data_IF_358152432261
#
_entry.id   IF_358152432261
#
_cell.length_a   1.000
_cell.length_b   1.000
_cell.length_c   1.000
_cell.angle_alpha   90.00
_cell.angle_beta   90.00
_cell.angle_gamma   90.00
#
_symmetry.space_group_name_H-M   'P 1'
#
loop_
_entity.id
_entity.type
_entity.pdbx_description
1 polymer ?
#
# COMPACT_ATOMS: atom_id res chain seq x y z
N UNK A 1 -28.86 -21.84 28.46
CA UNK A 1 -28.64 -21.83 27.41
C UNK A 1 -28.28 -20.54 26.80
N UNK A 2 -27.03 -19.99 27.43
CA UNK A 2 -26.60 -18.78 27.30
C UNK A 2 -25.88 -18.19 25.96
N UNK A 3 -26.77 -17.27 25.47
CA UNK A 3 -26.02 -16.74 24.17
C UNK A 3 -25.36 -15.20 24.94
N UNK A 4 -23.95 -15.40 24.65
CA UNK A 4 -23.15 -14.58 24.43
C UNK A 4 -22.97 -13.88 23.63
N UNK A 5 -23.58 -12.44 23.66
CA UNK A 5 -23.29 -11.13 22.77
C UNK A 5 -21.79 -10.75 22.31
N UNK A 6 -21.08 -12.29 22.23
CA UNK A 6 -20.11 -12.11 21.66
C UNK A 6 -19.44 -11.82 20.65
N UNK A 7 -19.81 -10.54 19.40
CA UNK A 7 -18.98 -9.80 17.89
C UNK A 7 -19.86 -8.32 17.88
N UNK A 8 -20.13 -7.64 19.14
CA UNK A 8 -20.24 -6.28 18.77
C UNK A 8 -19.04 -5.85 17.92
N UNK A 9 -18.79 -5.17 16.79
CA UNK A 9 -17.87 -5.05 15.67
C UNK A 9 -17.27 -5.25 15.12
N UNK A 10 -17.63 -6.61 13.95
CA UNK A 10 -17.20 -7.24 12.92
C UNK A 10 -15.49 -6.39 12.54
N UNK A 11 -15.71 -5.15 12.62
CA UNK A 11 -14.21 -4.33 12.28
C UNK A 11 -13.08 -4.52 13.10
N UNK A 12 -13.28 -5.45 13.80
CA UNK A 12 -12.37 -5.63 15.43
C UNK A 12 -11.53 -6.62 14.98
N UNK A 13 -12.33 -8.04 14.27
CA UNK A 13 -11.72 -9.21 13.69
C UNK A 13 -11.40 -9.12 12.10
N UNK A 14 -11.37 -8.18 11.39
CA UNK A 14 -10.76 -8.19 9.99
C UNK A 14 -9.25 -8.32 10.45
N UNK A 15 -8.64 -9.18 9.85
CA UNK A 15 -7.30 -9.61 9.64
C UNK A 15 -6.56 -9.56 8.04
N UNK A 16 -7.61 -9.20 7.27
CA UNK A 16 -7.65 -9.23 5.95
C UNK A 16 -7.99 -8.14 5.27
N UNK A 17 -7.35 -7.54 4.25
CA UNK A 17 -7.62 -5.78 3.44
C UNK A 17 -7.27 -5.95 2.32
N UNK A 18 -8.18 -5.89 1.28
CA UNK A 18 -8.09 -6.15 -0.18
C UNK A 18 -7.86 -4.23 -0.41
N UNK A 19 -7.46 -4.57 -1.33
CA UNK A 19 -6.84 -2.98 -2.50
C UNK A 19 -6.40 -2.20 -1.79
N UNK A 20 -5.62 -2.42 -0.62
CA UNK A 20 -5.09 -1.66 0.04
C UNK A 20 -3.87 -0.63 -0.84
N UNK A 21 -4.18 0.46 -0.77
CA UNK A 21 -2.94 1.51 -0.88
C UNK A 21 -2.03 1.75 -0.15
N UNK A 22 -0.38 1.57 -0.69
CA UNK A 22 0.67 2.21 0.20
C UNK A 22 1.67 2.80 -0.70
N UNK A 23 2.54 3.49 -0.35
CA UNK A 23 3.62 4.75 -0.83
C UNK A 23 4.56 4.01 -0.77
N UNK A 24 5.64 4.03 -1.58
CA UNK A 24 6.83 3.28 -1.29
C UNK A 24 7.85 4.80 -0.56
N UNK A 25 8.22 4.15 0.74
CA UNK A 25 9.15 5.26 1.00
C UNK A 25 10.43 5.01 1.02
N UNK A 26 11.43 5.59 0.83
CA UNK A 26 12.54 5.40 1.08
C UNK A 26 13.26 5.50 2.70
N UNK A 27 14.12 4.25 3.27
CA UNK A 27 14.34 4.58 4.72
C UNK A 27 15.36 5.19 4.89
N UNK A 28 15.52 6.05 5.52
CA UNK A 28 16.76 7.24 5.87
C UNK A 28 17.74 5.94 6.73
N UNK A 29 17.80 5.33 6.88
CA UNK A 29 18.61 4.40 7.71
C UNK A 29 19.99 3.52 7.06
N UNK A 30 18.78 3.06 5.92
CA UNK A 30 19.05 1.55 4.82
C UNK A 30 19.09 2.06 3.35
N UNK A 31 18.79 3.18 3.02
CA UNK A 31 18.88 3.64 1.42
C UNK A 31 17.95 2.90 1.25
N UNK A 32 16.50 2.29 1.91
CA UNK A 32 16.01 0.93 1.32
C UNK A 32 14.48 1.16 1.00
N UNK A 33 14.01 0.79 0.57
CA UNK A 33 12.63 1.08 -0.03
C UNK A 33 11.54 0.28 0.69
N UNK A 34 10.74 0.60 1.48
CA UNK A 34 9.79 0.21 2.07
C UNK A 34 8.10 0.96 1.59
N UNK A 35 7.34 -0.13 2.01
CA UNK A 35 5.37 0.19 1.75
C UNK A 35 4.92 0.98 3.07
N UNK A 36 4.72 1.60 3.11
CA UNK A 36 3.42 2.24 3.91
C UNK A 36 2.15 2.81 3.79
N UNK A 37 1.28 2.24 3.99
CA UNK A 37 -0.33 2.66 4.27
C UNK A 37 -0.38 3.87 4.10
N UNK A 38 -1.12 4.42 2.58
CA UNK A 38 -1.44 5.83 2.77
C UNK A 38 -2.50 6.46 3.71
N UNK A 39 -3.14 7.71 4.05
CA UNK A 39 -4.27 8.30 4.66
C UNK A 39 -5.35 8.16 3.84
N UNK A 40 -6.29 7.98 4.55
CA UNK A 40 -7.69 8.72 3.09
C UNK A 40 -8.78 6.98 3.51
N UNK A 41 -7.97 6.26 3.54
CA UNK A 41 -8.40 4.77 3.64
C UNK A 41 -8.97 4.09 4.71
N UNK A 42 -10.38 3.33 4.45
CA UNK A 42 -10.48 2.23 5.30
C UNK A 42 -10.11 1.12 6.16
N UNK A 43 -8.60 1.33 6.03
CA UNK A 43 -7.57 0.42 7.17
C UNK A 43 -6.67 1.46 7.95
N UNK A 44 -5.97 0.79 9.01
CA UNK A 44 -5.17 1.14 9.80
C UNK A 44 -4.05 2.29 8.87
N UNK A 45 -4.15 3.25 8.99
CA UNK A 45 -2.90 4.49 7.83
C UNK A 45 -1.55 3.94 9.10
N UNK A 46 -0.38 4.69 8.28
CA UNK A 46 0.92 4.68 8.79
C UNK A 46 1.49 3.31 9.15
N UNK A 47 0.67 2.41 8.74
CA UNK A 47 1.14 0.66 8.57
C UNK A 47 2.43 0.41 7.95
N UNK A 48 3.34 -0.37 8.42
CA UNK A 48 4.53 -0.52 7.41
C UNK A 48 4.11 -1.72 6.87
N UNK A 49 4.15 -2.15 5.48
CA UNK A 49 3.58 -3.48 5.06
C UNK A 49 4.97 -4.16 4.33
N UNK A 50 4.76 -5.07 4.83
CA UNK A 50 6.02 -5.95 4.81
C UNK A 50 5.74 -6.95 3.40
N UNK A 51 6.78 -6.50 2.25
CA UNK A 51 6.78 -7.17 1.25
C UNK A 51 8.24 -7.47 0.51
N UNK A 52 8.62 -8.12 0.07
CA UNK A 52 9.88 -8.42 -0.63
C UNK A 52 10.39 -7.62 -1.75
N UNK A 53 11.94 -7.11 -1.02
CA UNK A 53 12.25 -5.92 -1.65
C UNK A 53 12.25 -5.63 -3.18
N UNK A 54 12.69 -6.66 -4.09
CA UNK A 54 12.71 -6.98 -5.41
C UNK A 54 11.47 -6.28 -6.03
N UNK A 55 10.47 -6.86 -5.51
CA UNK A 55 9.00 -6.10 -5.73
C UNK A 55 8.93 -5.11 -6.31
N UNK A 56 9.62 -3.50 -5.02
CA UNK A 56 9.01 -2.42 -5.24
C UNK A 56 10.49 -1.72 -5.34
N UNK A 57 11.71 -2.68 -5.27
CA UNK A 57 12.82 -1.87 -6.04
C UNK A 57 12.80 -1.44 -7.88
N UNK A 58 11.76 -2.12 -8.51
CA UNK A 58 11.29 -1.31 -9.75
C UNK A 58 11.06 -0.22 -9.95
N UNK A 59 10.55 0.63 -9.06
CA UNK A 59 10.50 1.75 -9.80
C UNK A 59 10.73 3.33 -8.24
N UNK A 60 10.78 4.11 -8.03
CA UNK A 60 11.45 5.28 -7.29
C UNK A 60 10.40 5.32 -6.25
N UNK A 61 11.54 5.93 -5.06
CA UNK A 61 10.27 6.26 -4.03
C UNK A 61 9.41 7.36 -4.33
N UNK A 62 8.30 7.43 -3.73
CA UNK A 62 6.47 7.59 -4.41
C UNK A 62 6.07 7.03 -4.84
N UNK A 63 6.16 5.72 -5.48
CA UNK A 63 5.38 5.30 -6.06
C UNK A 63 4.29 4.80 -4.97
N UNK A 64 2.80 4.72 -5.66
CA UNK A 64 2.06 3.93 -4.62
C UNK A 64 1.71 2.85 -5.53
N UNK A 65 1.44 1.99 -4.76
CA UNK A 65 1.09 0.40 -5.25
C UNK A 65 -0.40 -0.11 -4.27
N UNK A 66 -0.88 -1.08 -5.16
CA UNK A 66 -1.97 -1.66 -5.01
C UNK A 66 -1.76 -2.72 -4.43
N UNK A 67 -2.14 -3.08 -3.53
CA UNK A 67 -1.90 -4.82 -2.80
C UNK A 67 -3.22 -5.30 -1.63
N UNK A 68 -3.24 -6.35 -1.73
CA UNK A 68 -3.79 -7.27 -0.75
C UNK A 68 -2.93 -7.76 0.28
N UNK A 69 -3.24 -6.99 1.87
CA UNK A 69 -2.42 -7.35 3.05
C UNK A 69 -3.44 -7.72 3.78
N UNK A 70 -2.53 -8.84 4.71
CA UNK A 70 -3.31 -9.16 6.13
C UNK A 70 -2.83 -8.21 7.29
N UNK A 71 -3.32 -8.07 8.36
CA UNK A 71 -2.46 -7.02 9.70
C UNK A 71 -2.13 -8.37 10.41
N UNK A 72 -1.02 -7.83 10.96
CA UNK A 72 -0.22 -8.99 11.57
C UNK A 72 -0.18 -7.85 12.98
N UNK A 73 -0.90 -8.45 14.41
CA UNK A 73 -0.59 -8.08 15.43
C UNK A 73 0.42 -8.79 16.28
N UNK A 74 1.66 -8.55 16.99
CA UNK A 74 2.40 -9.37 17.55
C UNK A 74 2.46 -8.81 19.31
N UNK A 75 2.14 -9.37 20.17
CA UNK A 75 2.34 -9.13 21.06
C UNK A 75 3.59 -8.38 21.86
N UNK A 76 3.11 -6.98 22.25
CA UNK A 76 4.35 -6.10 22.64
C UNK A 76 5.39 -5.50 21.21
N UNK A 77 4.93 -5.23 20.30
CA UNK A 77 5.34 -4.82 18.99
C UNK A 77 4.58 -4.01 17.89
N UNK A 78 4.55 -3.22 17.23
CA UNK A 78 3.81 -2.10 16.39
C UNK A 78 3.20 -2.97 15.45
N UNK A 79 1.60 -3.23 15.42
CA UNK A 79 1.22 -3.91 14.38
C UNK A 79 1.70 -3.38 13.13
N UNK A 80 1.75 -4.23 12.30
CA UNK A 80 2.21 -4.14 10.38
C UNK A 80 1.51 -5.09 9.53
N UNK A 81 1.72 -4.66 8.31
CA UNK A 81 0.72 -5.63 7.57
C UNK A 81 1.98 -6.29 6.75
N UNK A 82 1.44 -7.62 6.23
CA UNK A 82 2.42 -8.73 5.13
C UNK A 82 1.07 -8.43 3.69
N UNK A 83 1.75 -8.21 2.35
CA UNK A 83 1.15 -8.71 1.21
C UNK A 83 1.19 -9.63 1.31
N UNK A 84 -0.46 -10.20 0.90
CA UNK A 84 -0.82 -11.59 0.71
C UNK A 84 -0.63 -12.15 -0.39
N UNK A 85 0.00 -11.67 -1.30
CA UNK A 85 -0.16 -12.04 -2.51
C UNK A 85 0.90 -11.66 -3.11
N UNK A 86 2.39 -11.72 -3.21
CA UNK A 86 2.92 -10.99 -3.94
C UNK A 86 3.05 -10.44 -5.66
N UNK A 87 2.54 -12.09 -5.94
CA UNK A 87 2.08 -11.49 -6.94
C UNK A 87 1.31 -10.29 -7.93
N UNK A 88 0.40 -10.07 -6.89
CA UNK A 88 -0.65 -8.98 -6.56
C UNK A 88 -0.29 -7.42 -6.25
N UNK A 89 1.01 -7.39 -6.25
CA UNK A 89 1.69 -6.13 -5.54
C UNK A 89 2.16 -5.65 -7.45
N UNK A 90 1.15 -4.16 -7.68
CA UNK A 90 1.10 -3.84 -8.63
C UNK A 90 1.19 -2.41 -8.38
N UNK A 91 1.99 -1.65 -9.13
CA UNK A 91 1.01 -0.13 -9.24
C UNK A 91 -0.28 0.36 -9.28
N UNK A 92 -0.30 1.61 -8.31
CA UNK A 92 -1.99 1.75 -8.36
C UNK A 92 -2.58 2.46 -9.68
N UNK A 93 -3.47 1.86 -10.12
CA UNK A 93 -3.89 2.76 -11.80
C UNK A 93 -4.78 3.75 -11.07
N UNK A 94 -5.05 4.10 -9.97
CA UNK A 94 -5.62 4.90 -9.67
C UNK A 94 -4.67 6.53 -9.29
N UNK A 95 -3.69 5.87 -8.64
CA UNK A 95 -2.53 7.50 -8.96
C UNK A 95 -1.72 7.22 -10.02
N UNK A 96 -2.26 6.66 -11.24
CA UNK A 96 -1.46 6.66 -12.77
C UNK A 96 -1.03 8.30 -13.05
N UNK A 97 -1.68 8.97 -12.75
CA UNK A 97 -0.71 10.46 -13.42
C UNK A 97 0.34 10.49 -12.33
N UNK A 98 0.05 10.33 -11.20
CA UNK A 98 0.84 10.83 -9.78
C UNK A 98 1.96 10.06 -10.01
N UNK A 99 2.20 8.71 -10.26
CA UNK A 99 3.08 7.60 -10.54
C UNK A 99 3.75 8.03 -11.43
N UNK A 100 3.16 8.81 -12.76
CA UNK A 100 3.88 8.92 -13.41
C UNK A 100 4.83 10.18 -13.52
N UNK A 101 4.58 11.04 -12.96
CA UNK A 101 5.25 12.36 -12.33
C UNK A 101 6.12 12.05 -10.88
N UNK A 102 5.98 11.19 -10.44
CA UNK A 102 6.69 10.43 -9.43
C UNK A 102 8.20 9.38 -10.37
N UNK A 103 7.81 8.90 -11.28
CA UNK A 103 8.69 8.59 -11.92
C UNK A 103 9.56 9.28 -13.29
N UNK A 104 8.85 10.45 -13.80
CA UNK A 104 9.60 10.87 -14.77
C UNK A 104 9.62 12.95 -14.40
N UNK A 105 9.63 13.10 -13.03
CA UNK A 105 9.64 14.90 -12.28
C UNK A 105 8.22 15.32 -12.41
N UNK A 106 7.84 15.96 -11.27
CA UNK A 106 6.79 16.57 -11.21
C UNK A 106 6.28 17.89 -12.13
N UNK A 107 7.08 17.84 -12.64
CA UNK A 107 6.87 19.05 -14.08
C UNK A 107 6.29 18.28 -15.67
N UNK A 108 6.68 16.90 -15.47
CA UNK A 108 6.13 15.71 -16.44
C UNK A 108 4.64 16.57 -17.03
N UNK A 109 4.45 16.78 -18.27
CA UNK A 109 3.38 16.95 -18.98
C UNK A 109 2.96 15.21 -19.67
N UNK A 110 1.83 14.50 -19.32
CA UNK A 110 1.55 13.19 -20.22
C UNK A 110 1.39 13.69 -21.40
N UNK A 111 1.78 13.11 -22.54
CA UNK A 111 1.25 13.22 -23.96
C UNK A 111 0.14 12.88 -24.52
N UNK A 112 -0.81 14.40 -24.43
CA UNK A 112 -2.30 14.07 -24.84
C UNK A 112 -2.23 13.64 -25.90
N UNK A 113 -3.08 13.04 -26.21
CA UNK A 113 -3.07 12.06 -28.14
C UNK A 113 -3.33 13.08 -28.82
N UNK A 114 -2.62 12.79 -30.15
CA UNK A 114 -3.01 14.13 -31.03
C UNK A 114 -4.32 13.21 -31.68
N UNK A 115 -4.87 14.11 -31.89
CA UNK A 115 -6.14 13.70 -32.58
C UNK A 115 -5.95 13.35 -33.81
N UNK A 116 -5.87 12.40 -34.69
CA UNK A 116 -5.38 12.01 -36.07
C UNK A 116 -6.71 12.96 -36.59
N UNK A 117 -6.72 14.18 -37.47
CA UNK A 117 -7.04 14.65 -38.10
C UNK A 117 -7.12 13.72 -39.53
#
# INVERSE_FOLDING_TARGET
MQLSLIDEVPEMSKSFFLDVFAEAVVDANNASIRLETIDGQQVPCDLKVSVPRKIISKFPGGTIYKLDTRLVRKNGRKPYFIAVNRKNVRRAMEFFEYNLKVQNGFDYIPPTKKRKK
#
